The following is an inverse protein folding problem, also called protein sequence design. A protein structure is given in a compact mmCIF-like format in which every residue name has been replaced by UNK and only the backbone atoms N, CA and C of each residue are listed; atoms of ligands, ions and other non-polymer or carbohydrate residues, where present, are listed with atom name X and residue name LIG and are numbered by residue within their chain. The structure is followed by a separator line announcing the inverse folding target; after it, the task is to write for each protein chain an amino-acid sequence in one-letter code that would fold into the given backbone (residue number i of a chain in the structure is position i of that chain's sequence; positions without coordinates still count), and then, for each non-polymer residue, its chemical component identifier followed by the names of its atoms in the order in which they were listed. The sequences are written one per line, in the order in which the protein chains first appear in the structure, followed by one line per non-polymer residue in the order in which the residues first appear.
data_IF_322405546705
#
_entry.id   IF_322405546705
#
_cell.length_a   1.000
_cell.length_b   1.000
_cell.length_c   1.000
_cell.angle_alpha   90.00
_cell.angle_beta   90.00
_cell.angle_gamma   90.00
#
_symmetry.space_group_name_H-M   'P 1'
#
loop_
_entity.id
_entity.type
_entity.pdbx_description
1 polymer ?
#
# COMPACT_ATOMS: atom_id res chain seq x y z
N UNK A 1 -10.25 47.93 -18.99
CA UNK A 1 -9.37 46.99 -19.30
C UNK A 1 -8.76 46.76 -18.44
N UNK A 2 -7.67 47.11 -18.07
CA UNK A 2 -6.70 46.74 -16.98
C UNK A 2 -6.80 46.53 -15.57
N UNK A 3 -8.13 47.15 -14.97
CA UNK A 3 -8.46 47.00 -13.64
C UNK A 3 -9.15 44.86 -13.05
N UNK A 4 -9.96 44.85 -14.79
CA UNK A 4 -10.44 43.60 -14.85
C UNK A 4 -9.16 42.32 -15.26
N UNK A 5 -8.65 42.77 -15.79
CA UNK A 5 -7.36 41.81 -15.39
C UNK A 5 -6.31 41.58 -14.37
N UNK A 6 -6.01 42.57 -13.88
CA UNK A 6 -5.91 42.68 -12.33
C UNK A 6 -6.72 41.51 -11.29
N UNK A 7 -7.60 42.22 -11.75
CA UNK A 7 -8.31 41.25 -10.63
C UNK A 7 -8.49 40.02 -11.12
N UNK A 8 -8.55 39.51 -12.42
CA UNK A 8 -8.49 37.84 -12.84
C UNK A 8 -7.14 37.59 -12.67
N UNK A 9 -6.23 37.82 -12.46
CA UNK A 9 -4.76 37.58 -11.70
C UNK A 9 -4.96 37.54 -10.27
N UNK A 10 -5.08 38.29 -9.76
CA UNK A 10 -5.32 37.77 -8.63
C UNK A 10 -5.89 36.95 -7.84
N UNK A 11 -7.19 36.31 -8.32
CA UNK A 11 -8.17 35.54 -8.12
C UNK A 11 -7.33 34.13 -8.73
N UNK A 12 -6.64 34.07 -9.76
CA UNK A 12 -5.88 32.99 -9.99
C UNK A 12 -5.11 32.47 -9.24
N UNK A 13 -4.12 33.65 -8.79
CA UNK A 13 -3.20 33.63 -7.78
C UNK A 13 -3.45 32.85 -6.94
N UNK A 14 -4.50 33.62 -6.04
CA UNK A 14 -5.05 33.06 -4.67
C UNK A 14 -5.42 31.47 -4.89
N UNK A 15 -6.46 31.02 -6.48
CA UNK A 15 -6.57 29.63 -6.02
C UNK A 15 -5.20 28.86 -5.97
N UNK A 16 -4.57 29.36 -7.00
CA UNK A 16 -3.40 28.42 -7.03
C UNK A 16 -2.69 28.23 -5.66
N UNK A 17 -2.09 28.95 -4.66
CA UNK A 17 -1.91 29.79 -3.46
C UNK A 17 -2.56 28.59 -2.33
N UNK A 18 -3.82 28.74 -2.59
CA UNK A 18 -4.85 27.96 -1.70
C UNK A 18 -5.38 26.81 -1.67
N UNK A 19 -4.64 26.44 -3.04
CA UNK A 19 -5.17 24.80 -3.93
C UNK A 19 -3.99 23.88 -3.09
N UNK A 20 -5.00 23.25 -1.92
CA UNK A 20 -4.23 21.77 -1.70
C UNK A 20 -3.38 20.43 -2.51
N UNK A 21 -3.61 20.60 -3.93
CA UNK A 21 -3.24 19.82 -5.19
C UNK A 21 -1.59 20.85 -5.67
N UNK A 22 -0.86 19.84 -5.75
CA UNK A 22 0.86 19.91 -5.48
C UNK A 22 0.58 21.06 -6.84
N UNK A 23 1.03 22.01 -7.50
CA UNK A 23 1.10 22.87 -8.35
C UNK A 23 2.14 23.08 -8.89
N UNK A 24 2.68 23.38 -9.86
CA UNK A 24 3.85 23.63 -10.25
C UNK A 24 4.10 24.20 -11.96
N UNK A 25 4.75 25.51 -12.29
CA UNK A 25 5.42 25.43 -13.76
C UNK A 25 6.71 25.19 -14.07
N UNK A 26 7.23 24.46 -15.05
CA UNK A 26 8.33 24.35 -15.72
C UNK A 26 8.43 24.74 -17.13
N UNK A 27 10.14 24.85 -16.92
CA UNK A 27 10.06 25.08 -18.98
C UNK A 27 10.48 23.64 -19.60
N UNK A 28 10.35 23.63 -20.97
CA UNK A 28 10.61 22.47 -21.42
C UNK A 28 11.89 21.88 -21.13
N UNK A 29 12.88 22.04 -20.77
CA UNK A 29 14.05 21.56 -19.70
C UNK A 29 14.18 20.70 -18.53
N UNK A 30 12.55 21.62 -17.92
CA UNK A 30 12.57 20.96 -16.98
C UNK A 30 12.27 21.71 -15.41
N UNK A 31 13.30 22.72 -15.60
CA UNK A 31 13.43 24.09 -14.67
C UNK A 31 12.40 24.21 -14.33
N UNK A 32 12.11 24.36 -12.79
CA UNK A 32 10.82 24.73 -12.02
C UNK A 32 10.97 26.39 -12.36
N UNK A 33 9.62 26.69 -12.84
CA UNK A 33 9.98 28.20 -12.73
C UNK A 33 8.60 28.99 -11.87
N UNK A 34 8.06 28.12 -11.37
CA UNK A 34 7.21 28.79 -9.91
C UNK A 34 6.39 27.41 -8.95
N UNK A 35 6.03 27.67 -7.72
CA UNK A 35 5.76 25.84 -7.33
C UNK A 35 4.50 26.85 -6.18
N UNK A 36 3.65 25.90 -6.16
CA UNK A 36 2.62 26.47 -4.91
C UNK A 36 3.19 25.86 -3.75
N UNK A 37 2.33 26.61 -2.20
CA UNK A 37 2.82 26.26 -1.07
C UNK A 37 2.83 24.39 -0.36
N UNK A 38 1.64 24.18 -0.93
CA UNK A 38 1.46 23.18 -0.84
C UNK A 38 2.36 21.49 -1.28
N UNK A 39 3.02 22.14 -3.02
CA UNK A 39 3.96 21.79 -3.32
C UNK A 39 5.46 21.80 -2.53
N UNK A 40 5.20 22.71 -2.27
CA UNK A 40 6.79 23.29 -1.55
C UNK A 40 6.51 22.62 -0.31
N UNK A 41 5.79 22.36 0.46
CA UNK A 41 6.18 22.37 1.82
C UNK A 41 5.89 20.18 1.93
N UNK A 42 5.42 20.21 0.78
CA UNK A 42 5.02 18.68 0.65
C UNK A 42 6.74 18.34 0.62
N UNK A 43 7.16 19.06 -0.41
CA UNK A 43 8.70 18.41 -0.47
C UNK A 43 9.24 18.86 0.86
N UNK A 44 9.58 19.82 1.72
CA UNK A 44 10.46 20.04 2.66
C UNK A 44 11.03 21.13 2.38
N UNK A 45 10.88 21.73 1.23
CA UNK A 45 11.51 23.26 1.07
C UNK A 45 10.74 24.41 0.73
N UNK A 46 11.09 25.50 1.15
CA UNK A 46 10.58 26.74 0.74
C UNK A 46 10.67 26.96 -0.57
N UNK A 47 9.15 27.82 -1.27
CA UNK A 47 9.00 27.48 -2.91
C UNK A 47 10.47 28.78 -3.45
N UNK A 48 11.10 29.12 -2.80
CA UNK A 48 12.28 30.14 -3.18
C UNK A 48 13.36 29.22 -3.86
N UNK A 49 13.49 27.91 -2.84
CA UNK A 49 14.47 26.95 -3.26
C UNK A 49 14.26 26.39 -3.94
N UNK A 50 12.96 25.75 -4.58
CA UNK A 50 12.76 25.24 -5.45
C UNK A 50 12.58 25.88 -7.04
N UNK A 51 12.44 26.74 -7.53
CA UNK A 51 12.45 27.53 -8.15
C UNK A 51 13.93 28.06 -9.05
N UNK A 52 13.67 27.76 -10.34
CA UNK A 52 14.93 27.59 -11.03
C UNK A 52 16.19 26.14 -10.78
N UNK A 53 15.67 25.64 -10.14
CA UNK A 53 16.04 24.19 -10.12
C UNK A 53 15.33 23.39 -10.87
N UNK A 54 16.08 22.09 -11.42
CA UNK A 54 15.53 21.06 -12.26
C UNK A 54 14.78 20.13 -11.69
N UNK A 55 13.69 19.68 -12.37
CA UNK A 55 12.25 18.92 -11.56
C UNK A 55 13.03 17.75 -11.40
N UNK A 56 14.12 17.33 -12.23
CA UNK A 56 15.11 16.43 -12.11
C UNK A 56 15.59 15.74 -10.55
N UNK A 57 15.90 16.88 -10.03
CA UNK A 57 16.79 17.18 -8.88
C UNK A 57 15.95 16.18 -7.28
N UNK A 58 14.50 16.53 -7.89
CA UNK A 58 13.61 16.01 -6.77
C UNK A 58 13.01 14.81 -7.26
N UNK A 59 13.64 13.52 -8.19
CA UNK A 59 13.36 12.71 -8.63
C UNK A 59 13.91 11.61 -7.60
N UNK A 60 13.78 10.89 -7.26
CA UNK A 60 14.50 9.30 -6.55
C UNK A 60 15.12 8.86 -7.81
N UNK A 61 16.68 8.52 -6.96
CA UNK A 61 17.23 8.15 -8.02
C UNK A 61 17.45 6.81 -8.56
N UNK A 62 16.52 5.99 -8.62
CA UNK A 62 15.66 5.31 -9.39
C UNK A 62 14.88 5.04 -10.45
N UNK A 63 14.28 6.10 -10.58
CA UNK A 63 13.67 6.80 -11.58
C UNK A 63 14.21 8.11 -12.04
N UNK A 64 14.89 8.87 -11.55
CA UNK A 64 16.30 10.25 -12.06
C UNK A 64 16.92 9.72 -13.84
N UNK A 65 17.00 8.54 -14.14
CA UNK A 65 17.17 7.98 -15.19
C UNK A 65 15.94 8.51 -16.59
N UNK A 66 15.10 8.40 -16.00
CA UNK A 66 13.95 8.15 -17.00
C UNK A 66 13.74 9.96 -17.02
N UNK A 67 13.69 10.75 -16.46
CA UNK A 67 13.34 12.30 -16.79
C UNK A 67 13.79 12.45 -18.02
N UNK A 68 14.95 13.00 -19.04
CA UNK A 68 15.13 13.31 -19.95
C UNK A 68 13.93 12.70 -21.21
N UNK A 69 13.30 11.16 -21.07
CA UNK A 69 12.05 10.76 -21.99
C UNK A 69 11.24 11.49 -21.06
N UNK A 70 10.86 11.66 -20.15
CA UNK A 70 9.96 12.29 -19.95
C UNK A 70 9.26 13.96 -20.21
N UNK A 71 11.02 14.42 -20.78
CA UNK A 71 10.77 16.34 -21.04
C UNK A 71 10.76 16.09 -22.60
N UNK A 72 11.07 14.51 -23.58
CA UNK A 72 11.14 14.14 -24.48
C UNK A 72 9.89 14.29 -24.85
N UNK A 73 8.94 13.74 -23.73
CA UNK A 73 7.00 12.90 -24.29
C UNK A 73 6.75 14.56 -24.22
N UNK A 74 6.84 15.22 -23.45
CA UNK A 74 5.78 16.54 -23.10
C UNK A 74 6.22 17.58 -23.74
N UNK A 75 7.46 17.52 -24.68
CA UNK A 75 8.01 18.45 -25.07
C UNK A 75 6.96 18.23 -27.05
N UNK A 76 6.89 17.34 -26.99
CA UNK A 76 6.08 16.55 -28.20
C UNK A 76 4.63 16.72 -28.21
N UNK A 77 4.07 16.37 -26.89
CA UNK A 77 2.97 16.33 -26.89
C UNK A 77 1.96 17.31 -26.16
N UNK A 78 0.47 17.51 -26.30
CA UNK A 78 0.23 18.72 -25.53
C UNK A 78 -0.37 18.05 -24.13
N UNK A 79 0.18 17.16 -23.35
CA UNK A 79 0.49 16.55 -21.95
C UNK A 79 0.97 15.42 -21.66
N UNK A 80 1.09 15.12 -20.30
CA UNK A 80 1.46 14.02 -19.62
C UNK A 80 1.14 13.18 -18.64
N UNK A 81 0.82 12.18 -18.25
CA UNK A 81 0.05 11.84 -17.11
C UNK A 81 1.12 10.62 -16.67
N UNK A 82 1.15 10.60 -15.34
CA UNK A 82 1.89 9.32 -14.33
C UNK A 82 1.91 9.44 -13.61
N UNK A 83 2.69 8.27 -13.06
CA UNK A 83 3.61 8.51 -11.35
C UNK A 83 5.22 8.74 -11.70
N UNK A 84 5.31 9.66 -10.34
CA UNK A 84 6.64 10.01 -10.25
C UNK A 84 6.75 9.55 -8.85
N UNK A 85 8.02 9.04 -8.61
CA UNK A 85 8.73 8.87 -7.26
C UNK A 85 9.78 9.95 -7.04
N UNK A 86 9.09 11.15 -5.89
CA UNK A 86 10.15 12.44 -5.46
C UNK A 86 10.41 12.07 -4.36
N UNK A 87 11.53 12.70 -3.72
CA UNK A 87 12.40 12.71 -2.23
C UNK A 87 12.13 14.10 -1.79
N UNK A 88 11.86 14.31 -0.73
CA UNK A 88 11.91 14.98 0.71
C UNK A 88 13.19 15.57 0.52
N UNK A 89 13.03 16.85 1.22
CA UNK A 89 14.38 17.30 2.09
C UNK A 89 14.59 16.41 3.35
N UNK A 90 14.00 15.53 3.67
CA UNK A 90 14.11 14.67 4.62
C UNK A 90 14.78 12.98 4.09
N UNK A 91 14.94 13.14 2.81
CA UNK A 91 14.83 11.65 2.29
C UNK A 91 13.72 10.65 2.00
N UNK A 92 12.85 11.15 2.25
CA UNK A 92 11.83 10.45 2.43
C UNK A 92 10.91 10.25 0.76
N UNK A 93 10.90 9.02 0.61
CA UNK A 93 10.18 8.72 -1.23
C UNK A 93 9.01 8.98 -1.01
N UNK A 94 8.44 9.70 -1.97
CA UNK A 94 6.70 10.20 -1.83
C UNK A 94 6.47 9.49 -3.58
N UNK A 95 5.24 9.11 -3.51
CA UNK A 95 4.35 8.57 -4.88
C UNK A 95 3.87 9.47 -5.44
N UNK A 96 3.77 10.49 -6.61
CA UNK A 96 2.51 11.49 -7.01
C UNK A 96 2.05 10.58 -8.03
N UNK A 97 1.04 11.06 -8.48
CA UNK A 97 0.60 10.83 -9.64
C UNK A 97 -0.03 12.46 -10.00
N UNK A 98 0.54 12.57 -11.33
CA UNK A 98 0.62 14.19 -11.91
C UNK A 98 0.18 14.23 -13.41
N UNK A 99 -0.57 15.22 -13.41
CA UNK A 99 -1.19 15.25 -14.64
C UNK A 99 -0.54 16.74 -15.63
N UNK A 100 0.38 16.86 -16.58
CA UNK A 100 1.08 18.03 -16.97
C UNK A 100 0.65 18.24 -18.43
N UNK A 101 0.53 19.49 -18.42
CA UNK A 101 -0.35 19.94 -19.89
C UNK A 101 0.89 21.52 -20.24
N UNK A 102 1.37 21.32 -21.54
CA UNK A 102 1.88 22.12 -22.08
C UNK A 102 0.96 23.32 -22.47
N UNK A 103 1.52 24.04 -22.04
CA UNK A 103 0.81 25.74 -22.05
C UNK A 103 2.07 26.91 -22.71
N UNK A 104 1.18 27.61 -23.59
CA UNK A 104 2.04 28.56 -24.52
C UNK A 104 1.62 29.97 -23.98
N UNK A 105 1.99 31.24 -23.46
CA UNK A 105 1.09 32.35 -23.45
C UNK A 105 1.50 33.37 -24.99
N UNK A 106 0.70 34.07 -25.29
CA UNK A 106 0.87 35.40 -26.15
C UNK A 106 2.16 35.56 -26.56
N UNK A 107 3.50 35.67 -27.38
CA UNK A 107 4.10 35.65 -27.68
C UNK A 107 5.40 35.08 -26.40
N UNK A 108 5.04 34.72 -25.60
CA UNK A 108 5.92 33.77 -24.60
C UNK A 108 6.63 32.53 -24.97
N UNK A 109 7.30 32.22 -23.83
CA UNK A 109 8.19 30.74 -24.46
C UNK A 109 7.05 29.40 -24.18
N UNK A 110 7.31 28.46 -24.46
CA UNK A 110 6.01 27.42 -24.11
C UNK A 110 6.83 27.00 -22.64
N UNK A 111 5.69 26.63 -21.77
CA UNK A 111 6.04 25.95 -20.29
C UNK A 111 4.87 24.62 -20.04
N UNK A 112 5.13 23.95 -19.14
CA UNK A 112 4.58 22.95 -18.75
C UNK A 112 3.52 23.42 -17.40
N UNK A 113 2.43 23.39 -17.67
CA UNK A 113 1.74 23.35 -16.04
C UNK A 113 1.58 22.01 -15.30
N UNK A 114 2.18 21.97 -14.22
CA UNK A 114 1.76 20.29 -13.72
C UNK A 114 0.95 20.43 -12.37
N UNK A 115 0.36 19.58 -12.57
CA UNK A 115 -0.41 19.60 -11.18
C UNK A 115 -0.73 17.80 -11.21
N UNK A 116 0.22 17.70 -9.71
CA UNK A 116 0.02 16.00 -8.90
C UNK A 116 -0.70 16.41 -7.57
N UNK A 117 -0.82 15.06 -7.41
CA UNK A 117 -1.97 14.55 -6.07
C UNK A 117 -0.20 14.00 -5.32
N UNK A 118 -0.48 14.11 -4.02
CA UNK A 118 0.21 12.81 -2.91
C UNK A 118 -0.66 11.40 -2.84
N UNK A 119 -0.03 10.29 -3.59
CA UNK A 119 -0.75 9.49 -3.09
C UNK A 119 -0.59 7.74 -2.36
N UNK A 120 1.33 8.39 -1.33
CA UNK A 120 1.92 7.96 -1.36
C UNK A 120 1.31 6.99 0.08
N UNK A 121 0.43 7.68 0.96
CA UNK A 121 -0.20 7.13 2.22
C UNK A 121 -1.67 5.91 1.47
N UNK A 122 -2.34 6.31 -0.02
CA UNK A 122 -3.24 5.24 -0.63
C UNK A 122 -2.15 4.09 -0.73
N UNK A 123 -1.06 4.06 -1.32
CA UNK A 123 0.10 3.14 -1.51
C UNK A 123 0.22 2.24 -0.94
N UNK A 124 0.50 3.14 0.17
CA UNK A 124 1.22 2.27 1.60
C UNK A 124 -0.18 1.11 2.21
N UNK A 125 -1.01 1.72 2.11
CA UNK A 125 -2.56 1.20 2.15
C UNK A 125 -2.68 0.01 1.61
N UNK A 126 -3.05 -0.12 0.19
CA UNK A 126 -3.45 -0.86 -0.28
C UNK A 126 -2.27 -1.71 -0.63
N UNK A 127 -0.71 -2.08 -0.43
CA UNK A 127 0.19 -2.45 0.01
C UNK A 127 -0.29 -3.36 0.92
N UNK A 128 -0.28 -3.02 2.26
CA UNK A 128 -0.32 -3.23 3.19
C UNK A 128 -2.02 -4.25 3.32
N UNK A 129 -2.85 -3.72 2.77
CA UNK A 129 -3.96 -4.73 2.52
C UNK A 129 -4.30 -6.06 1.90
N UNK A 130 -3.38 -5.64 0.57
CA UNK A 130 -2.64 -6.49 -0.34
C UNK A 130 -2.06 -7.89 0.60
N UNK A 131 -0.92 -7.66 1.32
CA UNK A 131 -0.14 -8.60 2.13
C UNK A 131 -1.39 -9.20 3.49
N UNK A 132 -1.67 -8.12 4.00
CA UNK A 132 -2.61 -9.01 4.86
C UNK A 132 -4.00 -9.89 4.55
N UNK A 133 -4.09 -9.83 3.54
CA UNK A 133 -5.29 -10.79 2.35
C UNK A 133 -4.37 -11.75 1.88
N UNK A 134 -3.45 -11.68 1.36
CA UNK A 134 -2.63 -13.02 1.43
C UNK A 134 -2.02 -14.05 2.32
N UNK A 135 -1.34 -13.61 3.13
CA UNK A 135 -1.52 -14.09 4.90
C UNK A 135 -2.63 -14.47 5.02
N UNK A 136 -4.09 -14.18 5.41
CA UNK A 136 -4.79 -14.81 5.33
C UNK A 136 -5.34 -15.99 4.69
N UNK A 137 -5.35 -15.92 3.68
CA UNK A 137 -5.36 -17.18 1.98
C UNK A 137 -4.34 -18.04 2.20
N UNK A 138 -3.39 -17.70 3.08
CA UNK A 138 -2.37 -19.02 3.75
C UNK A 138 -2.61 -19.16 4.94
N UNK A 139 -2.97 -18.59 5.85
CA UNK A 139 -3.31 -19.14 7.05
C UNK A 139 -4.70 -19.95 6.96
N UNK A 140 -6.04 -19.91 6.52
CA UNK A 140 -7.03 -20.16 6.40
C UNK A 140 -7.00 -21.71 5.21
N UNK A 141 -6.25 -22.01 4.25
CA UNK A 141 -5.66 -22.91 3.39
C UNK A 141 -4.40 -23.64 4.36
N UNK A 142 -3.71 -23.48 5.64
CA UNK A 142 -3.38 -24.23 6.63
C UNK A 142 -4.41 -24.77 7.25
N UNK A 143 -5.24 -23.45 8.10
CA UNK A 143 -5.94 -24.89 8.75
C UNK A 143 -6.99 -25.73 8.07
N UNK A 144 -7.42 -26.05 6.56
CA UNK A 144 -8.03 -26.65 5.95
C UNK A 144 -6.93 -27.94 5.62
N UNK A 145 -6.13 -27.49 5.37
CA UNK A 145 -5.39 -28.82 5.46
C UNK A 145 -5.22 -29.85 6.67
N UNK A 146 -4.91 -29.03 7.73
CA UNK A 146 -4.52 -29.43 8.93
C UNK A 146 -5.79 -30.30 9.62
N UNK A 147 -6.91 -30.38 9.15
CA UNK A 147 -8.04 -30.67 9.01
C UNK A 147 -8.53 -32.30 8.40
N UNK A 148 -7.90 -31.53 7.26
CA UNK A 148 -7.83 -32.63 6.18
C UNK A 148 -6.71 -34.34 6.25
N UNK A 149 -5.39 -33.34 7.46
CA UNK A 149 -4.34 -34.37 7.58
C UNK A 149 -5.45 -35.30 9.11
N UNK A 150 -5.12 -34.56 9.75
CA UNK A 150 -6.12 -34.99 10.99
C UNK A 150 -7.41 -36.03 10.72
N UNK A 151 -7.83 -36.16 10.02
CA UNK A 151 -8.49 -36.99 9.99
C UNK A 151 -8.56 -38.31 9.65
N UNK A 152 -7.60 -38.54 8.19
CA UNK A 152 -7.16 -40.38 8.26
C UNK A 152 -5.91 -40.88 9.64
N UNK A 153 -5.51 -39.73 9.90
CA UNK A 153 -4.31 -40.10 11.10
C UNK A 153 -5.22 -40.24 12.46
N UNK A 154 -5.94 -39.81 12.79
CA UNK A 154 -7.31 -40.05 13.83
C UNK A 154 -7.55 -41.36 13.14
N UNK A 155 -7.96 -41.86 12.20
CA UNK A 155 -8.49 -43.20 11.77
C UNK A 155 -7.38 -44.00 12.38
N UNK A 156 -6.39 -43.65 11.61
CA UNK A 156 -4.84 -45.33 11.25
C UNK A 156 -4.54 -45.27 12.84
N UNK A 157 -4.58 -43.89 13.77
CA UNK A 157 -3.78 -44.25 15.13
C UNK A 157 -5.33 -45.14 15.70
N UNK A 158 -6.09 -45.03 15.84
CA UNK A 158 -7.65 -45.82 16.43
C UNK A 158 -7.27 -47.13 16.20
N UNK A 159 -7.23 -47.05 14.87
CA UNK A 159 -7.23 -48.58 14.03
C UNK A 159 -6.22 -49.40 14.81
N UNK A 160 -5.07 -49.34 14.55
CA UNK A 160 -3.80 -49.50 15.55
C UNK A 160 -4.12 -49.71 17.29
N UNK A 161 -4.42 -49.00 17.77
CA UNK A 161 -4.59 -48.61 18.72
C UNK A 161 -5.64 -50.19 19.45
N UNK A 162 -6.85 -50.04 18.47
CA UNK A 162 -7.58 -51.61 18.38
C UNK A 162 -7.22 -52.51 18.30
N UNK A 163 -6.58 -53.11 17.52
CA UNK A 163 -5.82 -54.03 16.68
C UNK A 163 -4.70 -54.39 18.22
N UNK A 164 -3.73 -53.55 18.67
CA UNK A 164 -3.58 -54.17 19.71
C UNK A 164 -3.92 -54.05 21.16
N UNK A 165 -5.12 -53.17 21.43
CA UNK A 165 -5.63 -53.52 22.34
C UNK A 165 -6.39 -54.90 22.69
N UNK A 166 -6.92 -55.33 21.02
CA UNK A 166 -7.93 -57.03 20.96
C UNK A 166 -6.85 -58.24 21.06
N UNK A 167 -5.40 -57.87 21.21
CA UNK A 167 -4.46 -58.96 20.93
C UNK A 167 -3.98 -59.57 19.73
N UNK A 168 -4.79 -58.69 18.33
CA UNK A 168 -4.68 -59.00 17.35
C UNK A 168 -3.16 -58.75 16.64
N UNK A 169 -2.56 -58.77 17.18
CA UNK A 169 -1.01 -57.98 16.66
C UNK A 169 -0.03 -59.00 17.43
N UNK A 170 0.45 -59.87 16.52
CA UNK A 170 1.44 -60.99 16.79
C UNK A 170 2.70 -60.25 17.30
N UNK A 171 3.66 -60.86 18.17
CA UNK A 171 4.12 -60.60 19.42
C UNK A 171 5.51 -59.74 18.31
N UNK A 172 5.87 -60.29 17.39
CA UNK A 172 7.04 -60.17 16.33
C UNK A 172 6.68 -58.21 15.82
N UNK A 173 5.50 -58.14 16.01
CA UNK A 173 5.00 -56.88 15.02
C UNK A 173 4.35 -55.99 15.98
N UNK A 174 4.48 -56.14 17.48
CA UNK A 174 3.91 -55.25 18.54
C UNK A 174 4.91 -53.98 18.37
N UNK A 175 6.21 -53.80 18.55
CA UNK A 175 7.02 -52.89 18.50
C UNK A 175 7.03 -52.10 17.31
N UNK A 176 6.87 -52.27 16.17
CA UNK A 176 6.57 -51.69 14.76
C UNK A 176 5.06 -51.18 15.02
N UNK A 177 3.79 -51.57 15.52
CA UNK A 177 3.00 -51.02 15.33
C UNK A 177 2.98 -49.65 16.78
N UNK A 178 3.44 -50.02 17.81
CA UNK A 178 3.73 -49.15 18.67
C UNK A 178 4.50 -47.99 18.08
N UNK A 179 5.48 -48.37 17.32
CA UNK A 179 6.62 -47.02 16.65
C UNK A 179 5.73 -46.45 15.61
N UNK A 180 4.66 -46.71 14.84
CA UNK A 180 3.61 -46.36 13.92
C UNK A 180 2.78 -45.64 14.67
N UNK A 181 1.86 -45.77 16.12
CA UNK A 181 1.25 -44.77 16.38
C UNK A 181 1.78 -43.64 16.91
N UNK A 182 3.27 -43.99 17.65
CA UNK A 182 4.35 -42.67 18.07
C UNK A 182 4.42 -41.95 16.72
N UNK A 183 4.83 -42.28 15.83
CA UNK A 183 4.74 -41.22 14.89
C UNK A 183 3.51 -40.50 13.99
N UNK A 184 2.72 -41.38 14.25
CA UNK A 184 1.32 -40.75 13.98
C UNK A 184 0.59 -39.88 15.01
N UNK A 185 1.20 -39.98 16.45
CA UNK A 185 0.90 -38.62 17.82
C UNK A 185 1.56 -37.90 17.48
N UNK A 186 2.84 -37.73 16.59
CA UNK A 186 4.03 -37.03 16.13
C UNK A 186 3.46 -35.87 15.58
N UNK A 187 2.90 -36.43 14.24
CA UNK A 187 2.88 -36.09 13.46
C UNK A 187 1.34 -34.96 13.71
N UNK A 188 0.15 -35.41 14.17
CA UNK A 188 -0.47 -34.91 14.81
C UNK A 188 -0.57 -33.73 15.70
N UNK A 189 0.36 -34.02 16.51
CA UNK A 189 1.15 -32.67 17.75
C UNK A 189 1.69 -31.33 16.83
N UNK A 190 2.59 -31.71 15.42
CA UNK A 190 2.60 -30.98 14.74
C UNK A 190 2.38 -30.26 14.02
N UNK A 191 0.67 -30.50 13.57
CA UNK A 191 -0.45 -30.42 12.90
C UNK A 191 -1.16 -29.05 13.83
N UNK A 192 -1.18 -29.70 15.03
CA UNK A 192 -1.82 -29.08 15.88
C UNK A 192 -1.26 -27.91 16.48
N UNK A 193 0.30 -27.67 16.64
CA UNK A 193 0.78 -26.89 16.62
C UNK A 193 1.00 -25.15 15.85
N UNK A 194 0.92 -26.22 14.65
CA UNK A 194 1.06 -25.39 13.23
C UNK A 194 -0.73 -24.14 12.97
N UNK A 195 -1.54 -25.25 13.58
CA UNK A 195 -3.01 -24.52 13.47
C UNK A 195 -3.28 -23.42 14.58
N UNK A 196 -2.68 -23.48 16.00
CA UNK A 196 -1.94 -22.76 16.89
C UNK A 196 -1.64 -21.47 16.70
N UNK A 197 -0.53 -21.44 16.18
CA UNK A 197 -0.14 -20.71 15.79
C UNK A 197 -0.37 -19.69 14.49
N UNK A 198 -0.94 -20.21 13.38
CA UNK A 198 -1.85 -19.68 12.23
C UNK A 198 -3.01 -19.17 12.77
N UNK A 199 -3.86 -19.05 14.44
CA UNK A 199 -5.12 -18.84 14.44
C UNK A 199 -4.59 -17.80 15.39
N UNK A 200 -3.52 -17.33 16.13
CA UNK A 200 -2.78 -16.53 16.78
C UNK A 200 -2.46 -14.92 15.94
N UNK A 201 -1.80 -15.54 14.64
CA UNK A 201 -1.73 -14.67 14.17
C UNK A 201 -2.53 -14.30 12.81
N UNK A 202 -3.97 -14.67 12.73
CA UNK A 202 -5.20 -14.35 12.16
C UNK A 202 -6.28 -13.16 12.75
N UNK A 203 -5.65 -13.75 14.19
CA UNK A 203 -6.25 -12.74 15.92
C UNK A 203 -6.21 -11.79 15.64
N UNK A 204 -4.41 -11.79 15.91
CA UNK A 204 -3.42 -9.84 15.68
C UNK A 204 -3.76 -9.08 14.81
N UNK A 205 -4.36 -9.80 13.40
CA UNK A 205 -4.28 -8.81 12.11
C UNK A 205 -6.47 -8.23 12.16
N UNK A 206 -7.06 -9.33 13.17
CA UNK A 206 -8.17 -8.79 13.19
C UNK A 206 -8.17 -7.67 13.56
N UNK A 207 -9.18 -6.80 12.76
CA UNK A 207 -8.95 -5.45 13.07
C UNK A 207 -10.05 -5.25 14.04
N UNK A 208 -9.65 -3.94 14.65
CA UNK A 208 -10.48 -3.95 16.29
C UNK A 208 -11.74 -2.82 15.43
N UNK A 209 -12.71 -3.28 15.49
CA UNK A 209 -13.79 -2.88 15.15
C UNK A 209 -13.97 -1.62 16.30
N UNK A 210 -14.17 -0.80 16.00
CA UNK A 210 -14.74 0.04 16.86
C UNK A 210 -15.29 -0.11 17.75
N UNK A 211 -16.00 0.58 19.21
CA UNK A 211 -16.89 0.22 19.80
C UNK A 211 -18.01 0.00 18.90
N UNK A 212 -18.55 -0.52 18.92
CA UNK A 212 -20.49 -1.01 18.13
C UNK A 212 -21.08 -0.02 19.37
N UNK A 213 -21.73 1.26 18.87
CA UNK A 213 -22.51 2.36 19.37
C UNK A 213 -23.75 1.50 20.07
N UNK A 214 -23.80 1.22 20.89
CA UNK A 214 -25.07 0.53 21.57
C UNK A 214 -26.16 1.36 21.14
N UNK A 215 -26.94 0.84 19.82
CA UNK A 215 -28.05 2.28 19.57
C UNK A 215 -29.18 1.88 20.52
N UNK A 216 -29.17 0.80 21.26
CA UNK A 216 -30.45 0.44 22.01
C UNK A 216 -30.59 0.93 23.28
N UNK A 217 -29.71 2.10 23.58
CA UNK A 217 -29.48 3.41 24.78
C UNK A 217 -30.07 4.39 24.66
N UNK A 218 -30.48 4.74 23.18
CA UNK A 218 -31.05 6.38 22.79
C UNK A 218 -32.68 6.51 22.81
N UNK A 219 -33.76 5.37 22.86
CA UNK A 219 -34.83 5.38 22.79
C UNK A 219 -35.26 5.34 24.57
N UNK A 220 -35.04 6.38 25.36
CA UNK A 220 -36.16 6.99 26.54
C UNK A 220 -36.81 7.91 26.16
N UNK A 221 -37.80 7.84 26.33
CA UNK A 221 -38.47 9.12 26.32
C UNK A 221 -39.42 9.35 27.65
N UNK A 222 -38.51 10.37 27.76
CA UNK A 222 -39.45 10.76 28.91
C UNK A 222 -39.48 11.93 29.05
N UNK A 223 -40.46 12.44 29.07
CA UNK A 223 -40.80 13.87 29.94
C UNK A 223 -41.64 14.90 28.76
#
# INVERSE_FOLDING_TARGET
MARLAESSDQRYRALVESSRGLICTHDLAGILLSVNPAAADRLGYAADELVGRSLGDFLAPSVRAQFPQYLDRIGHASGDQGLMLVVTRGGEERIWSYSNVRCQDPGGPPYVLGHAHDITDIKRSDARAGEAEALRSVAQLALATAHEINNPLTVIIASLQLMTSRGQVPPEAVAYVERAIRAGEQIRDIVRNMSRITRLELSRQAPQLPPVLDLRKSSDPQG
#
